data_IF_859953526070
#
_entry.id   IF_859953526070
#
_cell.length_a   1.000
_cell.length_b   1.000
_cell.length_c   1.000
_cell.angle_alpha   90.00
_cell.angle_beta   90.00
_cell.angle_gamma   90.00
#
_symmetry.space_group_name_H-M   'P 1'
#
loop_
_entity.id
_entity.type
_entity.pdbx_description
1 polymer ?
#
# COMPACT_ATOMS: atom_id res chain seq x y z
N UNK A 1 -47.69 11.22 -0.97
CA UNK A 1 -46.62 10.55 -0.05
C UNK A 1 -46.59 11.53 0.99
N UNK A 2 -46.47 10.78 2.62
CA UNK A 2 -46.86 11.87 3.59
C UNK A 2 -45.64 12.79 3.67
N UNK A 3 -45.96 13.76 4.05
CA UNK A 3 -43.79 14.77 4.15
C UNK A 3 -43.46 13.96 5.13
N UNK A 4 -43.96 13.60 6.50
CA UNK A 4 -43.51 12.87 7.92
C UNK A 4 -42.39 11.65 7.05
N UNK A 5 -43.42 10.62 6.34
CA UNK A 5 -42.79 9.37 5.65
C UNK A 5 -41.37 9.91 4.82
N UNK A 6 -41.53 11.09 4.22
CA UNK A 6 -40.33 11.55 3.41
C UNK A 6 -38.91 11.65 4.60
N UNK A 7 -38.90 12.47 5.81
CA UNK A 7 -38.54 13.29 6.82
C UNK A 7 -38.18 11.79 6.84
N UNK A 8 -38.63 10.60 7.52
CA UNK A 8 -38.23 9.97 8.11
C UNK A 8 -37.07 8.85 7.79
N UNK A 9 -37.60 8.68 6.28
CA UNK A 9 -36.86 7.58 5.41
C UNK A 9 -35.56 8.68 5.20
N UNK A 10 -35.11 9.96 4.97
CA UNK A 10 -34.01 10.62 5.06
C UNK A 10 -33.37 10.72 5.85
N UNK A 11 -33.95 11.04 7.55
CA UNK A 11 -33.32 10.79 8.13
C UNK A 11 -32.21 9.22 8.65
N UNK A 12 -33.28 8.54 8.25
CA UNK A 12 -33.10 6.88 8.56
C UNK A 12 -31.53 6.63 7.61
N UNK A 13 -31.61 7.33 5.80
CA UNK A 13 -30.71 7.28 5.48
C UNK A 13 -29.60 7.87 5.55
N UNK A 14 -29.68 9.25 5.86
CA UNK A 14 -28.22 10.04 6.94
C UNK A 14 -27.66 9.35 7.61
N UNK A 15 -28.47 8.65 8.59
CA UNK A 15 -27.77 8.11 9.79
C UNK A 15 -26.92 6.78 9.10
N UNK A 16 -27.79 5.89 8.53
CA UNK A 16 -26.83 4.96 7.90
C UNK A 16 -25.41 5.23 7.29
N UNK A 17 -25.67 6.21 6.85
CA UNK A 17 -24.64 6.68 5.23
C UNK A 17 -23.61 7.33 6.52
N UNK A 18 -24.06 8.24 7.29
CA UNK A 18 -23.29 8.29 8.19
C UNK A 18 -22.48 7.46 9.08
N UNK A 19 -23.51 6.36 9.74
CA UNK A 19 -22.53 5.57 10.87
C UNK A 19 -21.41 4.79 9.73
N UNK A 20 -22.02 4.09 8.36
CA UNK A 20 -21.09 3.55 7.07
C UNK A 20 -19.57 4.14 7.25
N UNK A 21 -19.84 6.19 7.04
CA UNK A 21 -18.77 6.50 7.07
C UNK A 21 -17.84 6.61 8.54
N UNK A 22 -18.60 6.52 9.19
CA UNK A 22 -17.73 6.72 11.00
C UNK A 22 -17.06 5.32 11.09
N UNK A 23 -17.84 3.59 10.57
CA UNK A 23 -17.17 2.86 10.37
C UNK A 23 -16.25 2.37 9.78
N UNK A 24 -16.25 2.71 8.48
CA UNK A 24 -14.72 2.51 7.19
C UNK A 24 -14.75 3.55 6.17
N UNK A 25 -15.25 5.03 6.60
CA UNK A 25 -14.19 6.13 6.31
C UNK A 25 -12.70 6.18 6.87
N UNK A 26 -12.50 5.84 7.66
CA UNK A 26 -11.56 6.72 8.12
C UNK A 26 -10.25 5.67 7.38
N UNK A 27 -10.57 4.68 7.29
CA UNK A 27 -9.81 2.99 6.64
C UNK A 27 -9.90 3.53 4.95
N UNK A 28 -10.54 3.85 4.50
CA UNK A 28 -10.52 4.16 2.82
C UNK A 28 -9.65 6.02 3.11
N UNK A 29 -9.96 6.98 3.89
CA UNK A 29 -9.41 8.23 3.80
C UNK A 29 -7.54 8.33 3.89
N UNK A 30 -7.35 7.26 4.72
CA UNK A 30 -6.17 6.90 5.07
C UNK A 30 -4.92 6.50 4.32
N UNK A 31 -5.99 5.23 3.86
CA UNK A 31 -5.31 4.29 2.48
C UNK A 31 -4.89 5.41 1.47
N UNK A 32 -5.50 6.20 0.74
CA UNK A 32 -5.68 6.97 -0.01
C UNK A 32 -4.39 7.72 0.29
N UNK A 33 -4.42 8.53 1.50
CA UNK A 33 -3.07 9.01 2.11
C UNK A 33 -1.94 8.55 1.56
N UNK A 34 -1.69 7.31 2.20
CA UNK A 34 -0.86 6.72 2.31
C UNK A 34 -0.33 5.96 1.38
N UNK A 35 -1.45 5.29 0.26
CA UNK A 35 -0.94 5.09 -1.42
C UNK A 35 -0.40 6.54 -1.82
N UNK A 36 -0.92 7.77 -1.46
CA UNK A 36 -0.46 9.10 -2.31
C UNK A 36 1.10 9.27 -1.85
N UNK A 37 1.77 8.80 -0.77
CA UNK A 37 2.69 9.02 -0.01
C UNK A 37 3.82 8.04 -0.84
N UNK A 38 3.09 6.58 -0.78
CA UNK A 38 3.67 5.41 -1.27
C UNK A 38 4.30 5.45 -2.90
N UNK A 39 3.39 6.40 -3.56
CA UNK A 39 3.36 6.77 -5.26
C UNK A 39 4.58 7.78 -5.29
N UNK A 40 4.64 9.13 -4.05
CA UNK A 40 5.25 10.01 -4.12
C UNK A 40 7.05 9.50 -4.33
N UNK A 41 6.61 8.17 -3.42
CA UNK A 41 8.25 7.43 -2.69
C UNK A 41 8.87 6.45 -3.72
N UNK A 42 8.45 6.34 -4.61
CA UNK A 42 8.29 4.99 -5.35
C UNK A 42 9.67 5.01 -6.03
N UNK A 43 9.78 6.80 -6.94
CA UNK A 43 10.74 6.84 -7.84
C UNK A 43 12.21 6.76 -6.99
N UNK A 44 12.41 6.87 -5.77
CA UNK A 44 13.26 6.81 -4.63
C UNK A 44 13.70 5.41 -4.55
N UNK A 45 12.91 4.42 -4.00
CA UNK A 45 13.25 3.39 -4.10
C UNK A 45 13.48 2.16 -5.67
N UNK A 46 12.90 2.27 -6.58
CA UNK A 46 13.40 2.50 -7.73
C UNK A 46 14.84 2.39 -8.28
N UNK A 47 15.37 3.60 -8.01
CA UNK A 47 16.33 4.61 -8.14
C UNK A 47 17.60 3.53 -7.26
N UNK A 48 17.03 3.36 -6.03
CA UNK A 48 17.99 2.40 -4.76
C UNK A 48 18.37 0.78 -5.13
N UNK A 49 17.27 0.40 -6.10
CA UNK A 49 17.73 -1.20 -6.25
C UNK A 49 17.77 -0.89 -8.07
N UNK A 50 17.74 -0.16 -8.56
CA UNK A 50 17.84 -0.14 -10.11
C UNK A 50 19.44 -0.64 -10.34
N UNK A 51 20.57 0.43 -9.58
CA UNK A 51 21.61 0.02 -9.69
C UNK A 51 22.18 -1.40 -9.52
N UNK A 52 21.53 -2.23 -8.76
CA UNK A 52 22.05 -3.98 -8.58
C UNK A 52 21.42 -5.01 -9.36
N UNK A 53 22.24 -5.50 -10.15
CA UNK A 53 21.95 -6.85 -11.05
C UNK A 53 21.22 -7.97 -10.22
N UNK A 54 21.57 -7.90 -9.16
CA UNK A 54 20.59 -9.12 -8.05
C UNK A 54 19.53 -8.31 -7.42
N UNK A 55 18.86 -7.01 -8.25
CA UNK A 55 17.51 -6.88 -8.02
C UNK A 55 16.95 -7.04 -9.63
N UNK A 56 17.70 -7.68 -10.12
CA UNK A 56 16.43 -7.03 -11.84
C UNK A 56 14.94 -7.50 -12.14
N UNK A 57 14.80 -8.88 -10.97
CA UNK A 57 13.59 -9.46 -11.19
C UNK A 57 12.83 -8.59 -10.14
N UNK A 58 13.06 -7.90 -9.72
CA UNK A 58 12.44 -7.06 -8.43
C UNK A 58 11.68 -6.14 -9.12
N UNK A 59 10.06 -5.89 -8.83
CA UNK A 59 9.52 -4.58 -9.21
C UNK A 59 8.73 -4.21 -8.09
N UNK A 60 8.63 -2.98 -7.72
CA UNK A 60 8.09 -2.03 -6.57
C UNK A 60 6.99 -1.20 -7.37
N UNK A 61 6.08 -1.64 -6.38
CA UNK A 61 4.75 -0.79 -6.84
C UNK A 61 3.78 0.08 -5.67
N UNK A 62 2.69 0.50 -5.91
CA UNK A 62 1.64 0.71 -4.57
C UNK A 62 0.91 -0.62 -4.11
N UNK A 63 1.49 -0.78 -3.17
CA UNK A 63 0.15 -1.76 -2.10
C UNK A 63 -1.05 -1.09 -1.63
N UNK A 64 -2.14 -1.86 -1.58
CA UNK A 64 -3.18 -1.21 -1.23
C UNK A 64 -3.17 -1.98 0.58
N UNK A 65 -2.24 -3.05 0.51
CA UNK A 65 -2.57 -3.83 2.18
C UNK A 65 -1.85 -2.71 3.04
N UNK A 66 -2.69 -3.14 4.61
CA UNK A 66 -2.50 -2.43 5.39
C UNK A 66 -2.47 -0.86 5.44
N UNK A 67 -3.69 -0.73 4.89
CA UNK A 67 -4.01 0.66 5.07
C UNK A 67 -3.06 1.41 3.68
N UNK A 68 -2.72 1.03 3.03
CA UNK A 68 -1.87 1.42 1.43
C UNK A 68 0.14 1.21 2.00
N UNK A 69 0.37 0.60 1.40
CA UNK A 69 2.46 0.38 1.45
C UNK A 69 2.91 0.57 0.14
N UNK A 70 4.43 0.37 0.06
CA UNK A 70 4.92 -0.04 -0.29
C UNK A 70 4.99 -1.50 -1.16
N UNK A 71 4.53 -1.94 -1.98
CA UNK A 71 4.77 -3.27 -2.21
C UNK A 71 5.82 -3.44 -3.19
N UNK A 72 6.95 -4.67 -2.51
CA UNK A 72 7.83 -5.24 -3.31
C UNK A 72 7.58 -6.69 -3.83
N UNK A 73 7.87 -6.93 -5.22
CA UNK A 73 7.49 -8.15 -5.78
C UNK A 73 8.58 -8.82 -6.75
N UNK A 74 8.83 -9.94 -6.69
CA UNK A 74 9.87 -10.34 -7.07
C UNK A 74 10.86 -12.09 -6.81
N UNK A 75 11.82 -11.99 -7.41
CA UNK A 75 12.74 -12.82 -6.94
C UNK A 75 13.59 -12.69 -6.45
N UNK A 76 14.67 -12.76 -5.80
CA UNK A 76 16.24 -12.80 -5.79
C UNK A 76 16.67 -14.39 -5.57
N UNK A 77 17.93 -14.81 -6.00
CA UNK A 77 18.58 -16.17 -5.78
C UNK A 77 18.90 -16.59 -4.48
N UNK A 78 19.84 -15.47 -3.44
CA UNK A 78 19.84 -16.09 -2.00
C UNK A 78 19.47 -15.47 -0.98
N UNK A 79 19.09 -15.39 -0.30
CA UNK A 79 18.33 -14.85 1.10
C UNK A 79 19.59 -13.63 1.64
N UNK A 80 20.72 -13.84 1.47
CA UNK A 80 21.68 -12.56 1.43
C UNK A 80 21.01 -11.32 0.58
N UNK A 81 20.30 -11.43 -0.49
CA UNK A 81 20.34 -10.51 -1.68
C UNK A 81 18.78 -10.51 -1.30
N UNK A 82 17.49 -10.81 -0.11
CA UNK A 82 16.66 -10.18 0.22
C UNK A 82 17.25 -9.45 1.60
N UNK A 83 18.17 -9.67 2.31
CA UNK A 83 18.12 -9.19 3.65
C UNK A 83 19.16 -7.89 2.67
N UNK A 84 19.99 -7.78 2.06
CA UNK A 84 20.36 -6.52 1.35
C UNK A 84 19.51 -5.53 0.78
N UNK A 85 18.16 -6.30 -0.06
CA UNK A 85 17.30 -5.55 -0.70
C UNK A 85 16.34 -4.74 0.55
N UNK A 86 16.02 -5.21 1.72
CA UNK A 86 15.54 -4.90 2.90
C UNK A 86 16.22 -3.83 3.48
N UNK A 87 17.58 -3.95 3.27
CA UNK A 87 18.49 -2.98 4.05
C UNK A 87 18.50 -1.63 3.34
N UNK A 88 18.70 -2.34 1.83
CA UNK A 88 18.57 -0.85 0.70
C UNK A 88 17.36 0.05 0.73
N UNK A 89 16.17 -0.83 0.81
CA UNK A 89 14.99 -0.17 0.82
C UNK A 89 14.41 0.58 2.12
N UNK A 90 14.77 -0.04 3.00
CA UNK A 90 14.85 0.72 4.61
C UNK A 90 15.90 2.18 4.76
N UNK A 91 16.78 2.18 3.89
CA UNK A 91 17.65 3.30 3.81
C UNK A 91 17.23 4.45 2.63
N UNK A 92 16.06 4.12 2.13
CA UNK A 92 15.36 5.21 1.56
C UNK A 92 14.84 6.04 2.52
N UNK A 93 14.19 5.47 4.01
CA UNK A 93 13.37 6.28 4.81
C UNK A 93 11.76 6.16 4.39
N UNK A 94 11.18 5.15 3.65
CA UNK A 94 9.69 4.78 3.65
C UNK A 94 9.32 5.50 4.27
N UNK A 95 7.95 6.34 3.64
CA UNK A 95 7.54 6.77 4.77
C UNK A 95 5.93 6.30 5.17
N UNK A 96 5.68 5.00 4.28
CA UNK A 96 4.63 3.90 4.33
C UNK A 96 5.42 2.99 4.95
N UNK A 97 4.70 1.80 4.99
CA UNK A 97 5.33 0.57 5.17
C UNK A 97 5.11 0.00 4.15
N UNK A 98 6.50 -0.89 4.16
CA UNK A 98 7.04 -1.20 2.99
C UNK A 98 6.54 -3.16 3.21
N UNK A 99 5.48 -3.84 2.25
CA UNK A 99 5.48 -4.86 2.65
C UNK A 99 6.10 -5.57 1.22
N UNK A 100 6.84 -7.20 1.36
CA UNK A 100 7.50 -7.74 0.59
C UNK A 100 7.05 -8.98 0.35
N UNK A 101 6.65 -9.34 -0.71
CA UNK A 101 6.33 -10.62 -1.80
C UNK A 101 7.38 -11.19 -2.76
N UNK A 102 8.49 -11.53 -2.01
CA UNK A 102 9.71 -11.97 -2.50
C UNK A 102 10.49 -13.16 -2.01
N UNK A 103 10.45 -14.47 -3.24
CA UNK A 103 10.78 -15.62 -3.13
C UNK A 103 12.23 -15.59 -3.38
N UNK A 104 12.80 -16.45 -2.69
CA UNK A 104 14.45 -16.73 -2.38
C UNK A 104 14.55 -17.84 -3.35
N UNK A 105 15.36 -17.93 -4.25
CA UNK A 105 15.45 -19.80 -5.45
C UNK A 105 15.47 -19.50 -6.51
N UNK A 106 16.69 -20.53 -7.11
CA UNK A 106 17.58 -20.20 -8.17
C UNK A 106 16.72 -20.05 -9.21
N UNK A 107 17.19 -19.10 -10.89
CA UNK A 107 16.64 -18.58 -11.57
C UNK A 107 16.75 -20.55 -12.65
N UNK A 108 15.75 -21.17 -12.65
CA UNK A 108 15.26 -22.54 -13.25
C UNK A 108 16.08 -22.47 -14.71
#
# INVERSE_FOLDING_TARGET
>A
MNRRIIATIAASLFAVVSLGYLMFGHTWVGQMRHMRMARQHLAAVIRAIGADPAFRDIKVGVGTGGDGSILVVGRVSAQSDLDKLEAVIAGTQPPVKVTFSVTVGDRG
#
